data_IF_817903949748
#
_entry.id   IF_817903949748
#
_cell.length_a   1.000
_cell.length_b   1.000
_cell.length_c   1.000
_cell.angle_alpha   90.00
_cell.angle_beta   90.00
_cell.angle_gamma   90.00
#
_symmetry.space_group_name_H-M   'P 1'
#
loop_
_entity.id
_entity.type
_entity.pdbx_description
1 polymer ?
#
# COMPACT_ATOMS: atom_id res chain seq x y z
N UNK A 1 52.51 25.67 -74.50
CA UNK A 1 50.84 26.12 -74.29
C UNK A 1 50.33 25.02 -73.86
N UNK A 2 50.09 24.63 -73.22
CA UNK A 2 48.91 23.48 -72.97
C UNK A 2 47.70 24.14 -71.77
N UNK A 3 46.54 23.66 -72.45
CA UNK A 3 45.41 23.25 -71.49
C UNK A 3 44.67 21.87 -71.43
N UNK A 4 44.07 21.29 -71.41
CA UNK A 4 43.64 20.60 -69.43
C UNK A 4 42.48 20.12 -69.49
N UNK A 5 43.12 18.64 -69.15
CA UNK A 5 41.73 18.01 -68.74
C UNK A 5 41.35 17.91 -67.81
N UNK A 6 39.60 18.13 -67.48
CA UNK A 6 39.17 17.93 -66.14
C UNK A 6 38.61 16.46 -65.96
N UNK A 7 38.82 16.13 -64.53
CA UNK A 7 38.85 15.56 -63.74
C UNK A 7 37.43 15.53 -62.96
N UNK A 8 36.55 14.55 -62.90
CA UNK A 8 35.02 14.33 -62.44
C UNK A 8 35.28 13.54 -61.14
N UNK A 9 35.80 14.68 -60.04
CA UNK A 9 35.39 13.50 -58.45
C UNK A 9 33.88 12.96 -58.28
N UNK A 10 34.08 11.64 -58.09
CA UNK A 10 32.62 10.80 -57.51
C UNK A 10 33.05 11.02 -56.31
N UNK A 11 32.06 11.33 -55.19
CA UNK A 11 32.00 11.34 -54.11
C UNK A 11 31.28 10.52 -53.78
N UNK A 12 31.82 9.44 -52.99
CA UNK A 12 31.41 8.33 -52.50
C UNK A 12 30.85 8.80 -51.12
N UNK A 13 29.17 8.74 -50.72
CA UNK A 13 28.59 8.87 -49.92
C UNK A 13 28.69 7.48 -48.98
N UNK A 14 29.52 7.45 -47.84
CA UNK A 14 29.54 6.86 -46.56
C UNK A 14 28.11 6.67 -46.20
N UNK A 15 27.18 5.79 -45.82
CA UNK A 15 26.25 5.82 -45.23
C UNK A 15 26.55 4.80 -43.73
N UNK A 16 26.70 5.69 -42.99
CA UNK A 16 27.54 5.28 -41.17
C UNK A 16 25.87 4.69 -40.95
N UNK A 17 25.59 3.14 -41.09
CA UNK A 17 24.17 2.67 -40.41
C UNK A 17 24.99 2.55 -38.82
N UNK A 18 24.32 3.88 -37.70
CA UNK A 18 24.30 3.11 -36.45
C UNK A 18 23.20 2.45 -36.11
N UNK A 19 24.16 1.07 -35.11
CA UNK A 19 23.33 0.46 -34.65
C UNK A 19 22.30 0.94 -33.90
N UNK A 20 21.31 1.12 -33.35
CA UNK A 20 20.41 1.48 -32.79
C UNK A 20 20.17 0.27 -31.69
N UNK A 21 20.63 0.66 -30.74
CA UNK A 21 20.89 -0.25 -29.35
C UNK A 21 19.23 -0.34 -29.19
N UNK A 22 18.65 -1.12 -29.76
CA UNK A 22 17.27 -1.41 -29.10
C UNK A 22 17.30 -2.68 -28.24
N UNK A 23 17.16 -2.29 -26.81
CA UNK A 23 17.35 -3.39 -25.80
C UNK A 23 16.59 -4.42 -26.14
N UNK A 24 16.67 -5.98 -26.16
CA UNK A 24 15.81 -7.02 -26.52
C UNK A 24 14.47 -6.69 -25.67
N UNK A 25 13.51 -7.26 -26.29
CA UNK A 25 12.43 -7.52 -25.36
C UNK A 25 12.54 -8.80 -24.58
N UNK A 26 12.25 -8.75 -23.15
CA UNK A 26 12.24 -9.43 -21.97
C UNK A 26 11.48 -10.88 -22.85
N UNK A 27 11.98 -12.26 -22.59
CA UNK A 27 10.96 -13.18 -22.13
C UNK A 27 10.46 -13.64 -21.86
N UNK A 28 9.04 -13.76 -21.78
CA UNK A 28 7.62 -14.06 -21.04
C UNK A 28 7.17 -15.92 -20.53
N UNK A 29 7.32 -15.58 -19.45
CA UNK A 29 6.33 -17.33 -19.20
C UNK A 29 5.40 -17.63 -19.79
N UNK A 30 4.83 -18.70 -20.10
CA UNK A 30 3.38 -18.98 -20.18
C UNK A 30 2.68 -18.26 -19.70
N UNK A 31 1.87 -17.54 -19.87
CA UNK A 31 0.75 -17.52 -18.99
C UNK A 31 -0.12 -18.10 -18.29
N UNK A 32 -0.47 -19.20 -19.30
CA UNK A 32 -1.41 -20.44 -18.55
C UNK A 32 -0.80 -21.49 -17.80
N UNK A 33 0.16 -21.12 -17.74
CA UNK A 33 1.03 -21.86 -16.45
C UNK A 33 1.44 -21.40 -15.27
N UNK A 34 0.71 -20.94 -14.29
CA UNK A 34 1.26 -20.28 -13.09
C UNK A 34 2.25 -20.58 -12.29
N UNK A 35 2.20 -21.64 -12.39
CA UNK A 35 3.64 -22.41 -11.67
C UNK A 35 5.19 -22.09 -12.28
N UNK A 36 5.30 -21.70 -13.63
CA UNK A 36 6.42 -21.31 -14.22
C UNK A 36 6.78 -20.16 -13.79
N UNK A 37 5.74 -19.26 -13.95
CA UNK A 37 6.03 -17.73 -13.46
C UNK A 37 6.51 -17.65 -11.91
N UNK A 38 6.14 -19.06 -10.47
CA UNK A 38 6.28 -18.64 -9.50
C UNK A 38 7.53 -19.36 -9.41
N UNK A 39 7.81 -19.80 -10.05
CA UNK A 39 9.43 -20.61 -9.79
C UNK A 39 10.42 -19.67 -10.31
N UNK A 40 10.13 -19.03 -12.02
CA UNK A 40 10.60 -17.80 -11.86
C UNK A 40 11.20 -16.91 -11.09
N UNK A 41 9.93 -16.16 -10.30
CA UNK A 41 10.23 -15.28 -9.15
C UNK A 41 10.81 -15.85 -8.20
N UNK A 42 10.71 -16.99 -7.72
CA UNK A 42 11.80 -17.94 -6.59
C UNK A 42 12.92 -17.77 -7.44
N UNK A 43 13.10 -17.82 -8.30
CA UNK A 43 14.56 -18.30 -8.66
C UNK A 43 15.53 -17.51 -8.59
N UNK A 44 16.90 -17.52 -8.32
CA UNK A 44 18.13 -16.95 -8.24
C UNK A 44 18.22 -15.32 -8.69
N UNK A 45 17.46 -15.22 -9.81
CA UNK A 45 17.69 -14.28 -11.28
C UNK A 45 16.02 -14.19 -11.13
N UNK A 46 14.86 -14.38 -10.75
CA UNK A 46 13.68 -13.73 -10.28
C UNK A 46 13.31 -12.40 -9.73
N UNK A 47 14.65 -11.73 -9.15
CA UNK A 47 14.49 -9.96 -9.14
C UNK A 47 15.11 -9.49 -10.48
N UNK A 48 15.99 -10.54 -11.12
CA UNK A 48 16.40 -9.63 -12.21
C UNK A 48 15.62 -9.72 -13.42
N UNK A 49 14.67 -11.06 -13.37
CA UNK A 49 13.23 -10.86 -14.56
C UNK A 49 12.39 -9.97 -13.98
N UNK A 50 12.09 -9.82 -12.93
CA UNK A 50 11.02 -8.96 -12.21
C UNK A 50 11.10 -7.31 -12.44
N UNK A 51 12.83 -7.20 -12.71
CA UNK A 51 13.51 -5.82 -13.16
C UNK A 51 13.07 -5.65 -14.87
N UNK A 52 13.21 -6.62 -15.86
CA UNK A 52 13.68 -6.43 -16.84
C UNK A 52 11.88 -6.53 -17.45
N UNK A 53 10.99 -7.19 -16.88
CA UNK A 53 9.77 -6.96 -17.63
C UNK A 53 9.20 -5.73 -16.91
N UNK A 54 9.52 -5.48 -16.04
CA UNK A 54 8.85 -3.95 -15.00
C UNK A 54 9.45 -2.50 -16.00
N UNK A 55 10.51 -2.73 -16.24
CA UNK A 55 11.25 -0.90 -16.67
C UNK A 55 10.99 -1.14 -18.23
N UNK A 56 10.74 -2.44 -19.10
CA UNK A 56 10.69 -2.69 -20.54
C UNK A 56 9.55 -1.94 -20.57
N UNK A 57 9.87 -0.59 -21.82
CA UNK A 57 8.82 -0.07 -22.13
C UNK A 57 7.72 -0.50 -23.46
N UNK A 58 7.16 -1.61 -22.79
CA UNK A 58 6.01 -2.57 -23.66
C UNK A 58 5.03 -1.45 -24.15
N UNK A 59 4.60 -2.14 -25.60
CA UNK A 59 3.57 -1.11 -26.30
C UNK A 59 2.57 -0.82 -26.08
N UNK A 60 2.01 -2.15 -24.90
CA UNK A 60 0.64 -2.39 -24.39
C UNK A 60 0.54 -1.74 -23.32
N UNK A 61 1.77 -0.84 -22.88
CA UNK A 61 1.57 -0.56 -21.50
C UNK A 61 1.62 -1.38 -20.30
N UNK A 62 2.37 -2.52 -20.30
CA UNK A 62 2.59 -3.79 -19.69
C UNK A 62 1.28 -4.83 -19.94
N UNK A 63 0.53 -4.50 -20.17
CA UNK A 63 -0.93 -5.23 -20.34
C UNK A 63 -0.27 -7.01 -20.40
N UNK A 64 0.31 -7.34 -21.55
CA UNK A 64 0.40 -8.74 -21.40
C UNK A 64 1.38 -9.27 -20.47
N UNK A 65 2.23 -8.61 -19.42
CA UNK A 65 3.05 -8.86 -18.46
C UNK A 65 2.05 -9.01 -17.29
N UNK A 66 1.33 -7.44 -16.90
CA UNK A 66 0.38 -7.72 -15.98
C UNK A 66 -0.63 -9.06 -16.08
N UNK A 67 -1.18 -9.66 -16.85
CA UNK A 67 -2.07 -10.96 -17.07
C UNK A 67 -1.18 -12.01 -16.80
N UNK A 68 0.12 -12.04 -16.71
CA UNK A 68 1.09 -13.18 -16.10
C UNK A 68 0.47 -13.30 -14.57
N UNK A 69 0.57 -12.23 -13.58
CA UNK A 69 -0.16 -12.11 -12.21
C UNK A 69 -1.47 -12.42 -11.81
N UNK A 70 -3.06 -12.83 -12.54
CA UNK A 70 -4.04 -12.20 -12.48
C UNK A 70 -4.46 -13.56 -11.74
N UNK A 71 -4.04 -14.59 -11.41
CA UNK A 71 -4.14 -15.86 -10.60
C UNK A 71 -3.50 -15.10 -9.57
N UNK A 72 -3.04 -14.38 -9.06
CA UNK A 72 -2.29 -14.62 -7.23
C UNK A 72 -3.47 -14.19 -6.56
N UNK A 73 -4.43 -13.15 -6.98
CA UNK A 73 -5.67 -13.19 -6.16
C UNK A 73 -6.46 -14.18 -5.39
N UNK A 74 -6.79 -14.67 -7.07
CA UNK A 74 -7.29 -16.03 -6.70
C UNK A 74 -7.13 -17.47 -6.12
N UNK A 75 -5.55 -17.19 -5.95
CA UNK A 75 -5.30 -18.64 -5.70
C UNK A 75 -4.63 -17.96 -3.69
N UNK A 76 -4.66 -16.98 -3.75
CA UNK A 76 -4.39 -16.72 -2.51
C UNK A 76 -5.32 -16.92 -0.77
N UNK A 77 -6.38 -17.73 -1.11
CA UNK A 77 -7.30 -18.09 -0.55
C UNK A 77 -7.63 -19.69 -0.96
N UNK A 78 -7.38 -19.75 -2.19
CA UNK A 78 -7.83 -21.48 -2.51
C UNK A 78 -7.50 -22.29 -1.65
N UNK A 79 -8.34 -23.24 -1.57
CA UNK A 79 -8.77 -24.60 -0.49
C UNK A 79 -7.29 -25.64 -1.15
N UNK A 80 -6.84 -25.32 -2.58
CA UNK A 80 -5.64 -25.95 -2.41
C UNK A 80 -3.96 -25.32 -1.65
N UNK A 81 -3.60 -26.10 -1.10
CA UNK A 81 -2.32 -25.43 -0.04
C UNK A 81 -1.43 -25.08 -1.44
N UNK A 82 -0.99 -25.55 -1.98
CA UNK A 82 -0.06 -25.43 -3.07
C UNK A 82 -0.15 -24.53 -4.06
N UNK A 83 -1.26 -24.33 -4.33
CA UNK A 83 -2.10 -22.17 -5.12
C UNK A 83 -2.06 -21.92 -4.12
N UNK A 84 -1.89 -21.63 -2.67
CA UNK A 84 -2.12 -20.86 -1.71
C UNK A 84 -0.49 -20.07 -1.63
N UNK A 85 0.02 -21.12 -1.43
CA UNK A 85 1.73 -20.92 -1.70
C UNK A 85 2.31 -20.20 -2.37
N UNK A 86 2.01 -20.75 -3.86
CA UNK A 86 2.18 -19.99 -5.54
C UNK A 86 1.86 -18.40 -5.39
N UNK A 87 0.91 -18.26 -4.62
CA UNK A 87 0.57 -17.10 -4.47
C UNK A 87 1.19 -16.25 -3.71
N UNK A 88 1.82 -16.68 -2.69
CA UNK A 88 2.65 -16.45 -1.00
C UNK A 88 3.89 -16.17 -1.93
N UNK A 89 4.39 -17.06 -2.16
CA UNK A 89 5.48 -16.69 -3.17
C UNK A 89 5.67 -15.89 -4.30
N UNK A 90 4.64 -15.05 -5.14
CA UNK A 90 4.52 -14.25 -6.24
C UNK A 90 4.45 -13.11 -5.65
N UNK A 91 3.76 -13.45 -4.77
CA UNK A 91 3.64 -12.08 -3.87
C UNK A 91 4.16 -11.41 -3.07
N UNK A 92 5.44 -12.17 -2.47
CA UNK A 92 6.33 -12.06 -1.51
C UNK A 92 7.33 -11.70 -2.60
N UNK A 93 7.96 -12.29 -3.66
CA UNK A 93 9.09 -11.93 -4.40
C UNK A 93 8.49 -10.49 -5.51
N UNK A 94 7.27 -9.95 -5.78
CA UNK A 94 6.43 -9.08 -6.11
C UNK A 94 6.93 -7.92 -5.50
N UNK A 95 6.88 -7.41 -3.92
CA UNK A 95 7.23 -6.68 -2.41
C UNK A 95 8.34 -6.74 -2.51
N UNK A 96 9.22 -7.40 -2.16
CA UNK A 96 10.71 -7.52 -1.80
C UNK A 96 10.85 -6.82 -3.26
N UNK A 97 10.86 -7.46 -4.66
CA UNK A 97 11.28 -6.41 -5.50
C UNK A 97 11.09 -4.96 -5.79
N UNK A 98 9.79 -4.70 -5.49
CA UNK A 98 9.53 -3.07 -5.72
C UNK A 98 10.08 -2.39 -4.40
N UNK A 99 10.30 -2.93 -3.22
CA UNK A 99 11.29 -2.76 -2.11
C UNK A 99 12.54 -2.10 -2.29
N UNK A 100 13.20 -3.02 -2.99
CA UNK A 100 14.83 -2.79 -3.02
C UNK A 100 14.86 -2.19 -4.53
N UNK A 101 14.34 -2.18 -5.05
CA UNK A 101 14.22 -1.45 -6.41
C UNK A 101 13.52 -0.27 -6.71
N UNK A 102 12.96 0.40 -5.68
CA UNK A 102 11.93 1.84 -5.26
C UNK A 102 13.11 2.75 -6.29
N UNK A 103 13.70 3.23 -5.75
CA UNK A 103 14.66 4.51 -6.11
C UNK A 103 14.76 4.41 -7.49
N UNK A 104 14.66 3.12 -8.54
CA UNK A 104 15.29 3.20 -9.87
C UNK A 104 13.85 3.30 -10.45
N UNK A 105 12.53 2.58 -9.90
CA UNK A 105 11.33 2.66 -10.43
C UNK A 105 10.50 3.97 -10.23
N UNK A 106 10.85 4.61 -9.56
CA UNK A 106 10.66 5.73 -8.98
C UNK A 106 10.61 7.09 -10.04
N UNK A 107 11.86 6.55 -10.71
CA UNK A 107 12.77 7.50 -11.40
C UNK A 107 13.87 7.08 -12.49
N UNK A 108 12.57 6.78 -13.66
CA UNK A 108 13.02 6.05 -14.99
C UNK A 108 13.94 6.93 -15.85
N UNK A 109 13.59 8.04 -15.88
CA UNK A 109 13.56 8.67 -17.18
C UNK A 109 14.79 9.66 -15.87
N UNK A 110 16.42 9.65 -15.66
CA UNK A 110 17.37 10.50 -15.03
C UNK A 110 18.13 11.65 -16.46
N UNK A 111 17.80 11.48 -17.77
CA UNK A 111 18.25 11.95 -18.73
C UNK A 111 17.31 13.39 -18.97
N UNK A 112 16.02 13.38 -18.43
CA UNK A 112 15.33 14.86 -18.68
C UNK A 112 14.97 15.63 -17.60
N UNK A 113 15.30 15.23 -16.62
CA UNK A 113 15.17 15.68 -15.00
C UNK A 113 13.91 15.41 -15.09
N UNK A 114 13.27 14.27 -15.49
CA UNK A 114 11.93 14.05 -15.13
C UNK A 114 11.64 12.94 -14.06
N UNK A 115 10.62 13.02 -13.60
CA UNK A 115 10.08 12.31 -12.40
C UNK A 115 9.10 11.51 -12.75
N UNK A 116 9.77 10.94 -13.89
CA UNK A 116 8.86 9.47 -14.62
C UNK A 116 8.95 8.31 -13.89
N UNK A 117 7.79 7.95 -13.21
CA UNK A 117 7.63 6.26 -12.64
C UNK A 117 7.35 5.36 -13.60
N UNK A 118 7.51 3.87 -13.01
CA UNK A 118 6.99 2.83 -13.40
C UNK A 118 5.82 2.77 -13.92
N UNK A 119 4.87 3.78 -13.39
CA UNK A 119 3.63 3.80 -13.27
C UNK A 119 2.70 4.75 -14.56
N UNK A 120 3.92 5.32 -15.20
CA UNK A 120 3.75 6.37 -15.79
C UNK A 120 4.38 5.37 -17.08
N UNK A 121 4.79 4.31 -17.24
CA UNK A 121 5.39 3.76 -18.20
C UNK A 121 4.58 2.46 -18.67
N UNK A 122 4.04 2.22 -17.98
CA UNK A 122 3.49 0.84 -17.47
C UNK A 122 2.98 0.57 -16.57
N UNK A 123 1.96 1.33 -16.45
CA UNK A 123 0.61 1.11 -15.91
C UNK A 123 -0.17 0.07 -15.37
N UNK A 124 -0.33 -0.85 -16.17
CA UNK A 124 -0.87 -2.44 -16.05
C UNK A 124 -0.15 -2.81 -15.64
N UNK A 125 1.44 -2.92 -15.22
CA UNK A 125 2.50 -3.94 -14.48
C UNK A 125 1.36 -3.48 -12.97
N UNK A 126 2.18 -2.01 -12.48
CA UNK A 126 1.73 -1.57 -11.61
C UNK A 126 0.51 -2.18 -10.70
N UNK A 127 -0.69 -1.67 -11.59
CA UNK A 127 -2.05 -1.99 -11.09
C UNK A 127 -2.15 -4.02 -11.04
N UNK A 128 -1.74 -4.43 -11.49
CA UNK A 128 -1.53 -6.45 -11.59
C UNK A 128 -0.96 -6.51 -10.51
N UNK A 129 0.91 -5.88 -10.29
CA UNK A 129 1.23 -5.92 -8.65
C UNK A 129 0.48 -5.72 -7.42
N UNK A 130 -0.27 -4.66 -7.71
CA UNK A 130 -1.46 -3.81 -7.12
C UNK A 130 -2.66 -5.26 -6.50
N UNK A 131 -2.85 -5.72 -7.26
CA UNK A 131 -4.18 -6.65 -7.28
C UNK A 131 -3.23 -7.92 -6.36
N UNK A 132 -1.97 -8.62 -6.91
CA UNK A 132 -1.50 -9.52 -6.60
C UNK A 132 -1.14 -9.49 -5.32
N UNK A 133 -1.29 -8.19 -4.71
CA UNK A 133 -0.34 -7.54 -3.29
C UNK A 133 -1.48 -7.33 -1.99
N UNK A 134 -2.59 -6.99 -2.65
CA UNK A 134 -4.18 -6.85 -2.07
C UNK A 134 -4.27 -7.69 -0.77
N UNK A 135 -4.52 -8.87 -1.15
CA UNK A 135 -5.00 -10.54 -0.32
C UNK A 135 -3.48 -10.27 0.85
N UNK A 136 -2.34 -9.99 0.59
CA UNK A 136 -1.58 -10.20 1.69
C UNK A 136 -1.16 -9.01 2.31
N UNK A 137 -1.91 -7.97 2.72
CA UNK A 137 -1.57 -6.80 3.29
C UNK A 137 -1.66 -7.29 4.92
N UNK A 138 -2.90 -7.41 4.95
CA UNK A 138 -2.45 -8.04 6.91
C UNK A 138 -1.67 -9.39 6.69
N UNK A 139 -0.69 -10.06 6.27
CA UNK A 139 0.31 -10.10 6.38
C UNK A 139 1.31 -9.60 6.47
N UNK A 140 1.80 -8.44 6.00
CA UNK A 140 2.37 -7.58 5.99
C UNK A 140 2.87 -6.82 7.53
N UNK A 141 1.64 -6.51 7.85
CA UNK A 141 1.72 -6.03 9.41
C UNK A 141 1.20 -7.27 10.54
N UNK A 142 1.94 -8.26 10.22
CA UNK A 142 1.75 -9.44 11.21
C UNK A 142 0.28 -10.25 11.51
N UNK A 143 -0.48 -10.30 10.22
CA UNK A 143 -1.56 -10.88 10.56
C UNK A 143 -2.02 -11.23 9.21
N UNK A 144 -1.49 -12.99 9.16
CA UNK A 144 -1.52 -13.91 7.86
C UNK A 144 -2.96 -14.18 7.58
N UNK A 145 -3.98 -13.71 8.39
CA UNK A 145 -5.47 -14.71 8.09
C UNK A 145 -5.64 -15.50 7.90
N UNK A 146 -6.24 -15.77 6.31
CA UNK A 146 -6.59 -17.33 5.65
C UNK A 146 -5.04 -17.47 4.41
N UNK A 147 -4.31 -16.30 4.27
CA UNK A 147 -3.16 -16.12 3.56
C UNK A 147 -1.76 -16.51 3.75
N UNK A 148 -1.59 -18.01 4.15
CA UNK A 148 -0.40 -18.52 4.54
C UNK A 148 0.95 -18.63 3.68
N UNK A 149 2.39 -18.53 4.60
CA UNK A 149 3.52 -18.27 4.03
C UNK A 149 3.63 -17.27 3.22
N UNK A 150 3.10 -16.24 3.28
CA UNK A 150 3.40 -15.02 3.19
C UNK A 150 4.55 -14.30 4.52
N UNK A 151 5.56 -13.83 4.82
CA UNK A 151 6.11 -13.32 5.69
C UNK A 151 6.74 -11.84 5.76
N UNK A 152 6.23 -11.15 7.06
CA UNK A 152 6.81 -9.63 6.96
C UNK A 152 7.58 -9.20 5.86
N UNK A 153 7.87 -8.73 5.47
CA UNK A 153 9.21 -7.61 4.68
C UNK A 153 10.25 -7.10 6.02
N UNK A 154 9.54 -6.21 6.72
CA UNK A 154 10.32 -5.59 7.59
C UNK A 154 9.72 -6.53 9.50
N UNK A 155 10.38 -6.03 10.28
CA UNK A 155 10.35 -6.34 11.74
C UNK A 155 9.31 -5.85 12.12
N UNK A 156 8.21 -6.55 13.06
CA UNK A 156 6.52 -5.71 13.20
C UNK A 156 6.83 -4.55 14.33
N UNK A 157 7.70 -4.42 14.98
CA UNK A 157 8.64 -3.17 16.05
C UNK A 157 8.95 -1.91 15.34
N UNK A 158 8.85 -2.10 13.72
CA UNK A 158 9.99 -1.42 12.99
C UNK A 158 8.69 -0.20 12.58
N UNK A 159 9.73 0.60 11.55
CA UNK A 159 9.27 1.54 10.64
C UNK A 159 8.52 1.36 9.77
N UNK A 160 8.56 0.17 9.13
CA UNK A 160 8.19 -0.52 8.34
C UNK A 160 9.00 0.06 6.86
N UNK A 161 10.34 0.28 6.74
CA UNK A 161 10.71 0.84 5.49
C UNK A 161 10.80 0.11 4.22
N UNK A 162 10.87 -1.11 3.62
CA UNK A 162 10.78 -1.84 3.08
C UNK A 162 9.26 -1.64 2.39
N UNK A 163 8.11 -2.23 3.66
CA UNK A 163 6.88 -2.06 3.04
C UNK A 163 6.27 -0.59 2.41
N UNK A 164 6.79 0.41 3.26
CA UNK A 164 6.98 1.43 2.42
C UNK A 164 7.20 2.03 1.17
N UNK A 165 8.72 1.65 1.27
CA UNK A 165 8.91 1.38 -0.09
C UNK A 165 8.04 0.78 -1.38
N UNK A 166 7.79 -0.21 -1.26
CA UNK A 166 6.66 -0.98 -2.28
C UNK A 166 5.79 -0.02 -2.55
N UNK A 167 4.91 0.14 -1.48
CA UNK A 167 3.78 0.87 -1.48
C UNK A 167 3.46 2.14 -1.98
N UNK A 168 5.03 3.02 -2.14
CA UNK A 168 5.04 4.47 -2.65
C UNK A 168 5.07 3.54 -4.41
N UNK A 169 5.67 2.79 -4.47
CA UNK A 169 6.12 2.00 -6.26
C UNK A 169 4.47 1.73 -6.27
N UNK A 170 3.74 1.15 -5.91
CA UNK A 170 2.15 0.66 -6.03
C UNK A 170 1.29 1.44 -6.09
N UNK A 171 1.51 2.66 -5.29
CA UNK A 171 0.70 3.80 -5.44
C UNK A 171 0.66 4.81 -6.58
N UNK A 172 1.60 4.53 -7.68
CA UNK A 172 2.37 5.78 -8.71
C UNK A 172 1.52 5.67 -9.60
N UNK A 173 0.48 4.96 -9.65
CA UNK A 173 -1.20 5.05 -10.78
C UNK A 173 -2.51 5.36 -10.10
N UNK A 174 -3.26 6.07 -10.54
CA UNK A 174 -4.35 6.51 -9.48
C UNK A 174 -5.06 5.37 -9.43
N UNK A 175 -5.00 4.35 -10.24
CA UNK A 175 -6.14 3.15 -10.15
C UNK A 175 -5.35 2.43 -8.81
N UNK A 176 -4.18 1.67 -9.04
CA UNK A 176 -3.40 0.96 -7.51
C UNK A 176 -3.62 2.13 -6.25
N UNK A 177 -3.18 3.18 -6.41
CA UNK A 177 -3.24 4.24 -5.37
C UNK A 177 -4.69 3.93 -4.62
N UNK A 178 -6.25 4.31 -5.41
CA UNK A 178 -7.01 3.73 -4.79
C UNK A 178 -7.76 2.66 -4.68
N UNK A 179 -6.66 1.41 -5.03
CA UNK A 179 -7.38 0.12 -4.68
C UNK A 179 -6.16 -0.15 -3.59
N UNK A 180 -5.48 -0.39 -3.22
CA UNK A 180 -4.41 -0.27 -2.37
C UNK A 180 -5.40 0.66 -1.13
N UNK A 181 -5.58 1.78 -1.30
CA UNK A 181 -5.78 2.79 -0.43
C UNK A 181 -7.32 2.19 0.25
N UNK A 182 -8.32 1.57 -0.74
CA UNK A 182 -9.28 1.14 -0.02
C UNK A 182 -9.10 -0.28 0.71
N UNK A 183 -8.23 -1.17 0.11
CA UNK A 183 -7.66 -2.46 0.57
C UNK A 183 -7.67 -1.92 2.21
N UNK A 184 -6.39 -0.86 2.24
CA UNK A 184 -5.77 -1.12 3.96
C UNK A 184 -7.16 -0.19 4.95
N UNK A 185 -8.25 0.33 4.32
CA UNK A 185 -9.44 0.69 4.82
C UNK A 185 -10.40 -0.34 5.42
N UNK A 186 -10.62 -1.12 4.18
CA UNK A 186 -11.12 -2.14 4.96
C UNK A 186 -10.74 -3.05 6.02
N UNK A 187 -9.62 -3.56 5.75
CA UNK A 187 -8.49 -4.08 6.98
C UNK A 187 -8.59 -3.33 7.85
N UNK A 188 -8.20 -1.54 8.25
CA UNK A 188 -8.07 -1.25 9.48
C UNK A 188 -9.68 -1.23 10.19
N UNK A 189 -11.09 -1.06 9.43
CA UNK A 189 -12.08 -1.41 9.98
C UNK A 189 -12.23 -2.62 10.62
N UNK A 190 -11.84 -3.91 10.11
CA UNK A 190 -11.17 -5.15 10.39
C UNK A 190 -10.91 -5.11 11.95
N UNK A 191 -9.40 -4.63 11.89
CA UNK A 191 -8.92 -4.32 13.51
C UNK A 191 -9.55 -3.29 14.61
N UNK A 192 -10.26 -2.00 13.89
CA UNK A 192 -11.21 -1.38 15.12
C UNK A 192 -12.20 -2.50 15.39
N UNK A 193 -12.86 -3.15 14.96
CA UNK A 193 -13.75 -3.94 14.97
C UNK A 193 -13.20 -5.21 16.16
N UNK A 194 -12.31 -5.30 16.02
CA UNK A 194 -11.62 -6.84 16.77
C UNK A 194 -10.63 -6.07 18.28
N UNK A 195 -10.71 -5.22 18.01
CA UNK A 195 -9.86 -3.83 19.10
C UNK A 195 -11.21 -3.65 19.92
N UNK A 196 -12.60 -3.15 19.42
CA UNK A 196 -13.54 -2.77 20.11
C UNK A 196 -13.92 -4.34 21.05
N UNK A 197 -14.09 -5.19 20.31
CA UNK A 197 -14.45 -6.48 21.26
C UNK A 197 -13.80 -7.01 22.33
N UNK A 198 -12.20 -6.58 22.16
CA UNK A 198 -11.05 -7.02 22.64
C UNK A 198 -11.20 -5.97 24.21
N UNK A 199 -12.03 -4.97 24.10
CA UNK A 199 -12.03 -3.95 25.19
C UNK A 199 -13.41 -3.76 25.98
N UNK A 200 -14.20 -4.88 24.98
CA UNK A 200 -15.68 -5.25 25.74
C UNK A 200 -15.17 -6.47 26.73
N UNK A 201 -14.42 -7.09 26.23
CA UNK A 201 -14.27 -9.00 27.20
C UNK A 201 -14.21 -8.33 28.45
N UNK A 202 -14.37 -9.59 29.05
CA UNK A 202 -13.76 -9.72 30.64
C UNK A 202 -13.48 -11.48 30.86
N UNK A 203 -12.37 -10.91 31.28
CA UNK A 203 -11.49 -10.35 31.35
C UNK A 203 -10.53 -9.59 29.66
N UNK A 204 -10.18 -8.55 29.92
CA UNK A 204 -9.90 -8.05 28.91
C UNK A 204 -8.80 -8.43 28.53
N UNK A 205 -8.38 -8.31 27.09
CA UNK A 205 -6.92 -8.71 26.50
C UNK A 205 -6.06 -8.18 26.05
N UNK A 206 -5.14 -7.23 26.97
CA UNK A 206 -4.50 -6.84 26.53
C UNK A 206 -3.31 -7.31 25.52
N UNK A 207 -2.98 -8.09 24.90
CA UNK A 207 -2.49 -8.62 23.73
C UNK A 207 -2.87 -8.06 22.65
N UNK A 208 -4.25 -8.64 22.36
CA UNK A 208 -4.94 -8.50 21.18
C UNK A 208 -4.82 -6.73 21.39
N UNK A 209 -5.15 -6.26 21.83
CA UNK A 209 -5.42 -4.62 22.11
C UNK A 209 -4.09 -4.71 21.25
N UNK A 210 -3.13 -4.54 22.04
CA UNK A 210 -1.61 -3.96 21.57
C UNK A 210 -1.21 -4.15 20.30
N UNK A 211 -1.59 -5.43 19.87
CA UNK A 211 -1.26 -5.96 18.02
C UNK A 211 -2.60 -5.74 17.45
N UNK A 212 -3.83 -5.37 17.62
CA UNK A 212 -4.41 -4.19 16.64
C UNK A 212 -4.17 -2.73 16.62
N UNK A 213 -3.75 -2.38 17.56
CA UNK A 213 -3.32 -0.72 17.63
C UNK A 213 -1.79 -0.69 17.34
N UNK A 214 -0.91 -1.71 17.05
CA UNK A 214 0.08 -1.55 16.50
C UNK A 214 -0.34 -1.94 14.31
N UNK A 215 -1.42 -2.74 14.33
CA UNK A 215 -1.25 -2.51 13.29
C UNK A 215 -2.58 -1.62 12.16
N UNK A 216 -3.14 -1.07 13.19
CA UNK A 216 -4.15 0.21 12.55
C UNK A 216 -2.62 1.45 12.51
N UNK A 217 -1.95 1.83 13.66
CA UNK A 217 -1.21 2.87 13.52
C UNK A 217 0.13 2.51 12.15
N UNK A 218 0.39 1.16 11.81
CA UNK A 218 1.32 1.20 10.72
C UNK A 218 0.49 0.67 9.34
N UNK A 219 -0.74 0.75 9.05
CA UNK A 219 -1.49 0.76 7.85
C UNK A 219 -1.38 2.08 7.60
N UNK A 220 -1.96 2.65 8.48
CA UNK A 220 -2.34 4.24 8.54
C UNK A 220 -1.09 5.02 7.89
N UNK A 221 -0.12 4.89 8.71
CA UNK A 221 1.32 5.23 8.69
C UNK A 221 1.42 5.33 7.30
N UNK A 222 1.79 3.98 6.74
CA UNK A 222 2.31 3.45 5.51
C UNK A 222 1.64 4.53 4.33
N UNK A 223 0.06 4.18 4.76
CA UNK A 223 -0.56 4.84 3.69
C UNK A 223 -0.87 6.17 3.63
N UNK A 224 -0.31 7.26 4.95
CA UNK A 224 -0.22 8.54 4.71
C UNK A 224 0.93 8.69 4.36
N UNK A 225 2.24 8.36 4.17
CA UNK A 225 3.50 8.57 4.11
C UNK A 225 3.64 8.29 2.45
N UNK A 226 2.86 6.84 2.33
CA UNK A 226 3.10 6.72 0.82
C UNK A 226 2.24 7.79 0.12
N UNK A 227 1.27 8.76 0.34
CA UNK A 227 0.08 9.39 0.08
C UNK A 227 -0.83 8.61 -0.86
N UNK A 228 -0.78 7.36 -0.68
CA UNK A 228 -2.49 6.42 -1.33
C UNK A 228 -3.18 7.48 -0.85
N UNK A 229 -4.29 6.96 -1.82
CA UNK A 229 -5.85 7.63 -2.11
C UNK A 229 -6.95 7.40 -1.01
N UNK A 230 -7.11 8.06 0.14
CA UNK A 230 -8.14 7.00 0.25
C UNK A 230 -9.50 7.51 -0.79
N UNK A 231 -10.32 6.11 -0.36
CA UNK A 231 -11.90 5.78 -0.77
C UNK A 231 -12.52 7.11 -0.94
N UNK A 232 -13.40 7.37 -1.88
CA UNK A 232 -14.16 8.43 -1.91
C UNK A 232 -15.30 8.51 -1.07
N UNK A 233 -15.89 7.21 -0.30
CA UNK A 233 -16.75 7.03 0.96
C UNK A 233 -15.94 7.39 2.34
N UNK A 234 -14.98 7.64 2.00
CA UNK A 234 -14.42 8.59 3.61
C UNK A 234 -12.76 8.98 2.97
N UNK A 235 -12.88 10.34 2.64
CA UNK A 235 -11.86 11.21 1.70
C UNK A 235 -10.48 11.22 2.32
N UNK A 236 -10.93 11.79 3.71
CA UNK A 236 -9.64 11.97 4.85
C UNK A 236 -9.18 10.99 6.13
N UNK A 237 -9.65 9.63 5.58
CA UNK A 237 -9.35 8.96 6.57
C UNK A 237 -7.86 8.35 6.42
N UNK A 238 -7.01 9.16 5.97
CA UNK A 238 -5.46 8.98 5.86
C UNK A 238 -5.05 10.15 6.74
N UNK A 239 -5.77 11.27 6.95
CA UNK A 239 -5.15 12.37 7.81
C UNK A 239 -5.05 12.06 9.17
N UNK A 240 -3.67 12.22 9.89
CA UNK A 240 -3.22 11.77 11.21
C UNK A 240 -4.55 12.55 12.03
N UNK A 241 -5.37 13.16 12.21
CA UNK A 241 -6.49 14.13 12.86
C UNK A 241 -7.53 13.17 12.93
N UNK A 242 -7.57 13.07 12.00
CA UNK A 242 -8.65 11.94 11.34
C UNK A 242 -8.73 10.90 12.01
N UNK A 243 -7.54 10.12 11.51
CA UNK A 243 -7.02 8.68 12.08
C UNK A 243 -7.33 8.37 13.61
N UNK A 244 -6.94 9.69 14.54
CA UNK A 244 -7.24 9.52 16.07
C UNK A 244 -8.26 9.71 16.31
N UNK A 245 -8.96 10.72 15.81
CA UNK A 245 -10.49 10.94 16.23
C UNK A 245 -11.38 9.72 15.93
N UNK A 246 -10.69 8.86 14.79
CA UNK A 246 -11.53 7.43 14.73
C UNK A 246 -10.84 6.38 15.33
N UNK A 247 -9.61 6.42 16.15
CA UNK A 247 -9.47 5.55 17.21
C UNK A 247 -10.09 6.11 18.71
N UNK A 248 -9.96 7.07 18.73
CA UNK A 248 -10.38 7.73 20.04
C UNK A 248 -12.46 7.17 19.91
N UNK A 249 -12.74 7.01 19.14
CA UNK A 249 -14.29 6.82 19.10
C UNK A 249 -14.45 5.51 19.24
N UNK A 250 -13.59 4.74 18.36
CA UNK A 250 -13.38 2.89 18.55
C UNK A 250 -13.20 2.44 20.22
N UNK A 251 -12.37 3.96 21.03
CA UNK A 251 -11.97 3.25 22.32
C UNK A 251 -13.40 3.51 23.19
N UNK A 252 -13.57 4.71 23.00
CA UNK A 252 -14.74 5.60 23.60
C UNK A 252 -16.42 4.47 23.05
N UNK A 253 -16.23 4.10 22.00
CA UNK A 253 -18.16 3.20 21.78
C UNK A 253 -17.52 1.98 22.59
N UNK A 254 -16.41 0.89 22.98
CA UNK A 254 -16.15 0.52 23.72
C UNK A 254 -16.77 0.04 25.35
N UNK A 255 -16.55 1.43 26.02
CA UNK A 255 -16.49 1.53 27.24
C UNK A 255 -17.34 2.73 27.93
N UNK A 256 -17.98 3.25 26.28
CA UNK A 256 -19.23 4.39 27.33
C UNK A 256 -20.64 4.00 27.13
N UNK A 257 -21.20 4.34 28.03
CA UNK A 257 -22.66 4.32 28.71
C UNK A 257 -23.08 5.61 28.29
N UNK A 258 -24.72 5.19 27.08
CA UNK A 258 -25.09 6.79 26.81
C UNK A 258 -24.57 7.90 26.92
N UNK A 259 -25.15 9.19 26.43
CA UNK A 259 -25.35 10.48 27.39
C UNK A 259 -24.21 10.20 28.44
N UNK A 260 -23.29 11.11 28.65
CA UNK A 260 -22.95 11.43 29.74
C UNK A 260 -22.26 13.04 30.21
N UNK A 261 -21.86 12.95 31.24
CA UNK A 261 -21.21 14.12 31.16
C UNK A 261 -19.87 14.40 30.04
N UNK A 262 -19.05 13.88 29.98
CA UNK A 262 -17.92 13.85 28.85
C UNK A 262 -18.31 14.30 27.23
N UNK A 263 -19.24 13.77 26.86
CA UNK A 263 -19.81 13.83 25.15
C UNK A 263 -21.27 14.14 25.60
N UNK A 264 -21.09 15.09 24.48
CA UNK A 264 -22.92 15.74 24.43
C UNK A 264 -23.43 15.21 23.68
N UNK A 265 -25.01 15.01 24.45
CA UNK A 265 -26.42 13.77 24.01
C UNK A 265 -26.60 13.88 22.53
N UNK A 266 -25.95 15.18 21.66
CA UNK A 266 -26.13 15.11 20.46
C UNK A 266 -25.33 14.52 19.58
N UNK A 267 -24.10 13.94 20.05
CA UNK A 267 -23.64 12.92 19.57
C UNK A 267 -23.74 11.32 19.70
N UNK A 268 -25.44 10.95 20.40
CA UNK A 268 -25.73 9.66 20.38
C UNK A 268 -26.62 9.10 19.58
N UNK A 269 -27.01 8.35 19.28
CA UNK A 269 -28.16 7.84 18.75
C UNK A 269 -29.27 7.64 19.45
N UNK A 270 -30.57 7.47 18.90
CA UNK A 270 -31.86 7.10 19.92
C UNK A 270 -31.93 6.05 20.93
N UNK A 271 -30.43 4.96 20.54
CA UNK A 271 -30.40 3.91 21.29
C UNK A 271 -28.96 4.66 22.44
N UNK A 272 -28.82 5.54 22.37
CA UNK A 272 -27.76 5.85 23.51
C UNK A 272 -26.14 5.38 23.21
N UNK A 273 -25.84 5.37 22.06
CA UNK A 273 -24.98 4.39 20.91
C UNK A 273 -24.38 5.98 20.31
N UNK A 274 -22.63 5.90 20.73
CA UNK A 274 -22.02 6.91 19.64
C UNK A 274 -22.30 7.15 18.42
N UNK A 275 -22.51 8.21 17.61
CA UNK A 275 -22.50 8.54 15.98
C UNK A 275 -20.61 8.03 15.99
N UNK A 276 -20.65 7.53 14.61
CA UNK A 276 -19.97 7.40 13.94
C UNK A 276 -18.84 8.93 13.54
N UNK A 277 -17.87 9.18 13.17
CA UNK A 277 -16.86 10.30 13.11
C UNK A 277 -17.40 10.57 11.90
N UNK A 278 -17.15 10.14 11.12
CA UNK A 278 -17.63 10.46 9.36
C UNK A 278 -19.17 11.25 9.54
N UNK A 279 -19.54 10.53 9.94
CA UNK A 279 -21.52 10.61 10.19
C UNK A 279 -21.41 12.03 10.82
N UNK A 280 -20.88 12.31 11.85
CA UNK A 280 -20.94 13.33 12.59
C UNK A 280 -20.35 14.85 11.59
N UNK A 281 -19.29 14.72 10.69
CA UNK A 281 -18.65 15.11 9.95
C UNK A 281 -19.38 16.00 8.91
N UNK A 282 -20.32 14.71 7.81
CA UNK A 282 -21.18 15.20 6.94
C UNK A 282 -22.66 15.57 7.59
N UNK A 283 -22.87 15.50 8.56
CA UNK A 283 -23.95 15.79 8.82
C UNK A 283 -24.60 17.14 9.49
N UNK A 284 -23.03 17.10 10.59
CA UNK A 284 -23.09 17.84 11.14
C UNK A 284 -22.21 19.27 11.11
N UNK A 285 -21.35 18.75 9.96
CA UNK A 285 -20.03 19.58 9.73
C UNK A 285 -19.39 19.80 10.73
N UNK A 286 -17.94 20.78 9.93
CA UNK A 286 -16.75 20.34 10.63
C UNK A 286 -16.19 21.02 11.95
N UNK A 287 -17.24 22.17 11.75
CA UNK A 287 -17.08 22.29 13.77
C UNK A 287 -17.94 21.82 14.40
N UNK A 288 -18.71 20.92 14.28
CA UNK A 288 -19.66 19.75 15.45
C UNK A 288 -18.37 18.49 15.51
N UNK A 289 -17.12 18.06 13.97
CA UNK A 289 -16.53 17.41 14.13
C UNK A 289 -15.30 17.47 14.95
N UNK A 290 -14.98 18.86 14.75
CA UNK A 290 -13.47 19.14 15.64
C UNK A 290 -14.03 19.55 17.47
N UNK A 291 -15.03 19.53 18.05
CA UNK A 291 -15.87 19.61 19.00
C UNK A 291 -16.03 18.17 19.55
N UNK A 292 -16.54 17.14 18.94
CA UNK A 292 -16.79 15.96 18.84
C UNK A 292 -15.72 15.36 19.05
N UNK A 293 -14.67 15.38 18.59
CA UNK A 293 -12.75 14.63 18.25
C UNK A 293 -12.48 15.41 19.78
N UNK A 294 -12.35 16.12 19.76
CA UNK A 294 -12.36 17.26 21.58
C UNK A 294 -12.81 16.49 22.62
N UNK A 295 -14.26 16.07 22.82
CA UNK A 295 -14.68 15.19 23.80
C UNK A 295 -14.32 13.58 23.89
N UNK A 296 -13.92 13.35 22.59
CA UNK A 296 -13.61 12.02 22.70
C UNK A 296 -12.17 11.92 23.00
N UNK A 297 -11.59 12.67 22.59
CA UNK A 297 -10.06 12.71 23.41
C UNK A 297 -9.93 13.11 24.69
N UNK A 298 -10.97 14.06 25.36
CA UNK A 298 -10.87 14.23 26.81
C UNK A 298 -11.32 12.68 27.18
N UNK A 299 -12.45 12.28 26.79
CA UNK A 299 -13.00 10.82 27.09
C UNK A 299 -11.81 9.16 27.44
N UNK A 300 -11.19 9.66 26.29
CA UNK A 300 -9.93 8.40 26.31
C UNK A 300 -9.00 9.10 27.42
N UNK A 301 -8.66 10.17 27.73
CA UNK A 301 -7.45 10.47 28.43
C UNK A 301 -7.88 10.58 29.75
N UNK A 302 -8.95 10.25 30.19
CA UNK A 302 -9.51 10.34 31.31
C UNK A 302 -9.41 8.50 32.03
N UNK A 303 -9.44 7.74 31.40
CA UNK A 303 -8.93 6.26 31.29
C UNK A 303 -7.28 6.10 31.34
N UNK A 304 -6.55 5.90 31.97
CA UNK A 304 -5.36 5.27 32.35
C UNK A 304 -5.29 4.14 31.41
N UNK A 305 -6.13 3.28 31.22
CA UNK A 305 -6.15 1.84 29.92
C UNK A 305 -6.04 2.62 28.34
N UNK A 306 -6.84 3.35 28.71
CA UNK A 306 -7.45 3.95 27.35
C UNK A 306 -6.51 5.02 26.88
N UNK A 307 -6.02 5.95 27.82
CA UNK A 307 -5.24 6.79 27.46
C UNK A 307 -3.84 5.99 26.88
N UNK A 308 -3.48 4.57 27.74
CA UNK A 308 -2.29 3.85 27.05
C UNK A 308 -2.37 3.51 26.00
N UNK A 309 -3.56 2.97 25.39
CA UNK A 309 -3.75 2.41 24.17
C UNK A 309 -3.50 3.86 22.62
N UNK A 310 -3.80 4.55 23.54
CA UNK A 310 -3.90 5.82 22.25
C UNK A 310 -2.40 6.31 22.19
N UNK A 311 -1.73 7.04 23.33
CA UNK A 311 -0.45 6.95 23.28
C UNK A 311 0.33 5.84 22.63
N UNK A 312 0.30 4.76 22.81
CA UNK A 312 1.06 3.45 21.76
C UNK A 312 0.60 3.76 20.35
N UNK A 313 -0.63 4.11 20.09
CA UNK A 313 -0.86 4.26 18.64
C UNK A 313 -0.26 5.54 18.04
N UNK A 314 -0.20 6.75 19.08
CA UNK A 314 -0.04 8.04 18.55
C UNK A 314 1.57 7.91 18.14
N UNK A 315 2.32 7.05 19.06
CA UNK A 315 3.83 7.03 19.51
C UNK A 315 4.13 6.08 17.75
N UNK A 316 3.79 5.14 17.78
CA UNK A 316 3.88 4.57 16.51
C UNK A 316 3.37 5.02 15.26
N UNK A 317 2.16 5.34 15.00
CA UNK A 317 2.03 6.18 13.47
C UNK A 317 2.85 7.68 13.62
N UNK A 318 3.28 8.29 14.43
CA UNK A 318 4.21 9.28 14.42
C UNK A 318 5.79 8.64 13.64
N UNK A 319 5.51 7.28 14.40
CA UNK A 319 7.29 7.00 13.94
C UNK A 319 7.02 6.25 12.78
N UNK A 320 6.41 5.91 11.96
CA UNK A 320 5.60 5.18 10.86
C UNK A 320 6.04 6.39 9.85
N UNK A 321 5.27 7.36 9.91
CA UNK A 321 5.58 8.64 8.96
C UNK A 321 6.44 9.21 9.04
N UNK A 322 6.96 9.78 10.04
CA UNK A 322 8.31 10.61 10.38
C UNK A 322 9.59 10.07 9.81
N UNK A 323 9.93 8.85 9.66
CA UNK A 323 10.89 8.04 9.72
C UNK A 323 11.00 7.69 7.86
N UNK A 324 9.55 7.64 7.33
CA UNK A 324 9.64 7.25 5.86
C UNK A 324 9.72 8.55 4.98
N UNK A 325 8.95 9.64 5.06
CA UNK A 325 9.30 10.64 4.34
C UNK A 325 10.21 11.47 4.61
N UNK A 326 11.34 11.23 5.44
CA UNK A 326 12.38 11.78 5.48
C UNK A 326 13.45 10.91 4.65
N UNK A 327 13.12 10.52 4.07
CA UNK A 327 14.34 9.49 2.78
C UNK A 327 13.71 9.86 1.46
#
# INVERSE_FOLDING_TARGET
MRPSKIAALTAAALSLILPSCTTAQPALPDPSDPYQLRDRVASATGQQFLKDVTIFKWKDHGARVAHLFTWVPEWSTASVPTERQAAADTAYGIVTFLADTAPTLLKLDKANNGNVTVGDINPAIVESYTNAVIPFLGAMVGDPGNVAGFQPLDPLDSTMPRTFAAFTVLGTTATSSADLGAAIVNLTDHYREVLANSLAANPVDDNSISTQVARLAQLFGLAFASELKAPASSPYIFDPEVVRTELDYTLARATIVGPNEDVDRRYFDVGGKLLAPEYVRQHLGEAAWAEYSGMLSRYVARSNSLNGVDSKFSDQLSKTISSNRRR
#
